data_IF_231816805593
#
_entry.id   IF_231816805593
#
_cell.length_a   1.000
_cell.length_b   1.000
_cell.length_c   1.000
_cell.angle_alpha   90.00
_cell.angle_beta   90.00
_cell.angle_gamma   90.00
#
_symmetry.space_group_name_H-M   'P 1'
#
loop_
_entity.id
_entity.type
_entity.pdbx_description
1 polymer ?
#
# COMPACT_ATOMS: atom_id res chain seq x y z
N UNK A 1 20.79 -27.24 54.90
CA UNK A 1 20.31 -26.03 54.23
C UNK A 1 19.53 -25.37 55.12
N UNK A 2 19.71 -23.67 55.55
CA UNK A 2 18.90 -23.39 56.33
C UNK A 2 17.98 -22.11 55.60
N UNK A 3 17.04 -21.91 56.62
CA UNK A 3 16.24 -20.92 55.63
C UNK A 3 16.26 -19.50 55.17
N UNK A 4 17.28 -19.48 55.33
CA UNK A 4 17.96 -18.10 54.72
C UNK A 4 18.05 -18.35 53.27
N UNK A 5 19.40 -19.63 53.24
CA UNK A 5 19.64 -19.83 51.60
C UNK A 5 18.78 -20.53 51.07
N UNK A 6 17.98 -20.67 51.52
CA UNK A 6 16.14 -20.84 50.60
C UNK A 6 15.60 -19.64 49.92
N UNK A 7 15.71 -18.43 50.79
CA UNK A 7 15.20 -17.17 50.90
C UNK A 7 16.11 -16.94 49.84
N UNK A 8 16.90 -16.88 50.07
CA UNK A 8 18.19 -15.91 48.99
C UNK A 8 18.14 -16.27 47.60
N UNK A 9 18.35 -17.86 47.44
CA UNK A 9 18.08 -19.05 46.01
C UNK A 9 16.76 -18.95 45.20
N UNK A 10 15.54 -17.99 46.12
CA UNK A 10 14.30 -17.86 45.56
C UNK A 10 14.16 -16.64 45.04
N UNK A 11 14.91 -15.85 45.46
CA UNK A 11 15.10 -14.03 45.23
C UNK A 11 15.92 -14.35 44.19
N UNK A 12 16.86 -15.33 43.76
CA UNK A 12 17.78 -14.92 42.88
C UNK A 12 17.07 -15.26 41.55
N UNK A 13 16.56 -16.78 42.22
CA UNK A 13 15.49 -16.99 40.50
C UNK A 13 14.97 -16.37 40.24
N UNK A 14 13.65 -15.75 41.06
CA UNK A 14 12.78 -15.13 40.50
C UNK A 14 13.82 -13.99 39.45
N UNK A 15 14.47 -12.79 40.11
CA UNK A 15 15.32 -11.82 39.58
C UNK A 15 15.77 -12.58 37.66
N UNK A 16 15.98 -13.57 38.21
CA UNK A 16 16.42 -14.21 36.38
C UNK A 16 15.87 -14.94 36.00
N UNK A 17 14.35 -15.33 36.65
CA UNK A 17 13.70 -15.76 35.83
C UNK A 17 12.31 -14.30 35.13
N UNK A 18 12.27 -12.82 35.81
CA UNK A 18 12.08 -12.28 34.78
C UNK A 18 12.77 -11.33 34.12
N UNK A 19 14.24 -11.51 34.15
CA UNK A 19 15.03 -10.88 32.96
C UNK A 19 15.07 -11.62 32.22
N UNK A 20 14.79 -13.19 32.15
CA UNK A 20 14.58 -14.21 30.92
C UNK A 20 13.21 -13.85 30.21
N UNK A 21 12.08 -13.69 30.88
CA UNK A 21 11.10 -13.04 30.42
C UNK A 21 10.59 -11.58 29.74
N UNK A 22 11.50 -11.01 30.31
CA UNK A 22 11.85 -9.47 29.96
C UNK A 22 12.12 -10.05 28.32
N UNK A 23 13.43 -10.21 28.69
CA UNK A 23 14.12 -10.46 27.00
C UNK A 23 13.33 -11.60 26.17
N UNK A 24 13.04 -12.44 26.69
CA UNK A 24 12.31 -12.96 25.52
C UNK A 24 11.22 -12.32 25.06
N UNK A 25 10.33 -11.49 25.69
CA UNK A 25 9.09 -10.85 25.35
C UNK A 25 9.74 -9.42 24.64
N UNK A 26 10.96 -8.94 24.69
CA UNK A 26 11.28 -8.30 23.82
C UNK A 26 12.31 -8.65 22.33
N UNK A 27 12.78 -9.86 22.37
CA UNK A 27 12.91 -10.78 21.35
C UNK A 27 12.07 -10.94 20.21
N UNK A 28 10.78 -11.29 21.08
CA UNK A 28 8.91 -11.70 20.23
C UNK A 28 8.63 -10.17 19.53
N UNK A 29 8.88 -8.93 19.97
CA UNK A 29 8.61 -7.95 20.28
C UNK A 29 9.11 -7.50 18.45
N UNK A 30 10.81 -7.88 18.71
CA UNK A 30 12.02 -7.56 17.76
C UNK A 30 11.48 -8.22 16.43
N UNK A 31 10.93 -9.07 16.67
CA UNK A 31 10.84 -10.47 15.71
C UNK A 31 9.69 -10.12 15.21
N UNK A 32 8.30 -10.03 15.20
CA UNK A 32 7.78 -9.25 15.05
C UNK A 32 7.32 -7.79 13.90
N UNK A 33 8.02 -7.17 14.91
CA UNK A 33 8.22 -5.69 14.17
C UNK A 33 9.17 -5.50 13.05
N UNK A 34 9.91 -6.57 13.12
CA UNK A 34 11.25 -7.09 11.52
C UNK A 34 10.40 -7.59 10.62
N UNK A 35 9.38 -8.52 10.78
CA UNK A 35 8.61 -9.05 9.87
C UNK A 35 7.78 -8.61 9.17
N UNK A 36 6.99 -7.42 10.69
CA UNK A 36 5.87 -6.42 9.16
C UNK A 36 6.84 -5.46 8.49
N UNK A 37 7.56 -4.82 9.38
CA UNK A 37 8.38 -4.21 8.40
C UNK A 37 8.83 -4.10 6.98
N UNK A 38 10.03 -5.62 6.94
CA UNK A 38 10.15 -6.08 6.06
C UNK A 38 8.33 -6.29 4.96
N UNK A 39 7.44 -6.93 5.36
CA UNK A 39 6.07 -7.13 4.52
C UNK A 39 5.86 -5.85 3.67
N UNK A 40 5.65 -4.90 4.89
CA UNK A 40 4.84 -3.57 4.57
C UNK A 40 6.19 -2.90 3.76
N UNK A 41 7.20 -2.42 3.53
CA UNK A 41 8.44 -2.39 2.22
C UNK A 41 8.05 -2.93 1.48
N UNK A 42 7.72 -4.36 1.60
CA UNK A 42 7.83 -5.04 -0.19
C UNK A 42 6.26 -4.77 -0.38
N UNK A 43 5.66 -4.78 0.46
CA UNK A 43 4.00 -3.85 -0.07
C UNK A 43 4.10 -2.82 -0.91
N UNK A 44 4.79 -1.58 -0.03
CA UNK A 44 5.00 -0.69 -0.41
C UNK A 44 5.98 -0.51 -2.30
N UNK A 45 7.39 -1.30 -1.93
CA UNK A 45 7.33 -1.18 -3.11
C UNK A 45 6.95 -2.40 -4.49
N UNK A 46 6.11 -3.51 -4.28
CA UNK A 46 5.09 -4.00 -5.32
C UNK A 46 4.50 -3.21 -6.08
N UNK A 47 3.46 -2.33 -5.20
CA UNK A 47 2.22 -1.30 -5.18
C UNK A 47 3.15 -0.29 -6.19
N UNK A 48 4.22 0.59 -5.66
CA UNK A 48 4.97 1.00 -6.30
C UNK A 48 5.10 0.87 -7.70
N UNK A 49 5.69 -0.44 -7.91
CA UNK A 49 5.52 -0.59 -9.32
C UNK A 49 5.23 -0.65 -10.03
N UNK A 50 3.77 -1.46 -9.48
CA UNK A 50 2.68 -1.66 -10.55
C UNK A 50 2.01 -0.09 -10.62
N UNK A 51 2.05 0.78 -9.75
CA UNK A 51 1.51 1.83 -10.37
C UNK A 51 2.61 2.82 -11.18
N UNK A 52 3.78 2.72 -11.38
CA UNK A 52 4.83 3.74 -12.39
C UNK A 52 4.67 2.73 -13.40
N UNK A 53 4.41 1.37 -13.45
CA UNK A 53 4.18 0.65 -14.98
C UNK A 53 3.15 1.48 -15.56
N UNK A 54 1.83 1.24 -14.53
CA UNK A 54 0.31 1.89 -15.23
C UNK A 54 0.29 3.05 -15.82
N UNK A 55 0.95 3.88 -14.35
CA UNK A 55 0.79 5.50 -15.16
C UNK A 55 1.42 5.68 -16.09
N UNK A 56 3.20 4.98 -15.95
CA UNK A 56 4.26 5.29 -17.17
C UNK A 56 3.26 5.21 -18.57
N UNK A 57 2.15 4.04 -18.44
CA UNK A 57 1.40 3.82 -20.13
C UNK A 57 0.05 5.15 -19.74
N UNK A 58 -0.40 5.14 -19.08
CA UNK A 58 -1.34 6.46 -18.93
C UNK A 58 -1.99 7.23 -20.35
N UNK A 59 -3.19 7.01 -20.62
CA UNK A 59 -3.61 7.98 -21.75
C UNK A 59 -3.52 9.20 -20.77
N UNK A 60 -2.37 10.24 -20.60
CA UNK A 60 -2.32 11.58 -20.23
C UNK A 60 -4.00 12.55 -20.40
N UNK A 61 -4.43 12.57 -21.79
CA UNK A 61 -5.23 13.33 -21.84
C UNK A 61 -6.29 12.69 -20.95
N UNK A 62 -6.51 11.68 -20.79
CA UNK A 62 -8.00 10.95 -19.85
C UNK A 62 -7.14 10.62 -18.28
N UNK A 63 -6.04 11.31 -17.48
CA UNK A 63 -5.90 11.13 -16.47
C UNK A 63 -6.75 11.95 -15.73
N UNK A 64 -7.50 11.84 -14.32
CA UNK A 64 -8.61 11.96 -13.98
C UNK A 64 -7.88 12.18 -12.43
N UNK A 65 -7.37 13.53 -11.76
CA UNK A 65 -6.63 14.22 -10.52
C UNK A 65 -7.81 14.43 -9.70
N UNK A 66 -8.22 13.77 -8.63
CA UNK A 66 -8.82 14.12 -7.59
C UNK A 66 -8.12 14.43 -6.04
N UNK A 67 -8.74 15.42 -5.26
CA UNK A 67 -8.10 15.37 -3.90
C UNK A 67 -8.54 15.82 -2.95
N UNK A 68 -8.62 15.14 -2.14
CA UNK A 68 -10.15 15.27 -0.52
C UNK A 68 -9.98 16.26 0.07
N UNK A 69 -10.55 16.52 0.81
CA UNK A 69 -10.71 17.44 1.91
C UNK A 69 -9.32 17.74 2.90
N UNK A 70 -8.88 16.36 3.20
CA UNK A 70 -7.50 15.57 3.61
C UNK A 70 -6.20 15.74 2.79
N UNK A 71 -6.77 15.82 1.62
CA UNK A 71 -5.31 16.20 0.93
C UNK A 71 -4.99 15.01 0.10
N UNK A 72 -5.48 13.66 0.20
CA UNK A 72 -5.53 12.44 -0.54
C UNK A 72 -5.89 12.53 -1.08
N UNK A 73 -4.85 12.07 -2.79
CA UNK A 73 -5.02 12.22 -4.46
C UNK A 73 -5.94 10.96 -4.54
N UNK A 74 -7.08 10.91 -5.48
CA UNK A 74 -7.25 10.18 -6.09
C UNK A 74 -6.97 9.94 -7.72
N UNK A 75 -6.56 8.43 -8.14
CA UNK A 75 -6.12 8.91 -9.78
C UNK A 75 -7.10 7.52 -10.36
N UNK A 76 -7.62 8.25 -11.65
CA UNK A 76 -8.53 7.72 -12.69
C UNK A 76 -7.99 7.37 -14.17
N UNK A 77 -7.59 6.95 -14.51
CA UNK A 77 -7.29 6.57 -16.30
C UNK A 77 -7.32 5.34 -16.86
N UNK A 78 -6.31 5.31 -18.10
CA UNK A 78 -6.85 4.43 -18.94
C UNK A 78 -5.44 4.11 -19.65
N UNK A 79 -5.19 2.65 -19.67
CA UNK A 79 -3.81 2.31 -20.04
C UNK A 79 -4.09 1.64 -21.33
N UNK A 80 -3.02 1.30 -22.00
CA UNK A 80 -3.50 0.62 -23.72
C UNK A 80 -3.45 -0.77 -23.73
N UNK A 81 -4.89 -1.15 -24.25
CA UNK A 81 -5.18 -3.01 -24.30
C UNK A 81 -5.29 -2.88 -25.77
N UNK A 82 -4.85 -4.48 -26.12
CA UNK A 82 -5.34 -5.12 -27.13
C UNK A 82 -6.50 -5.84 -26.85
N UNK A 83 -7.11 -5.69 -27.95
CA UNK A 83 -8.41 -6.48 -28.62
C UNK A 83 -8.10 -7.06 -29.63
N UNK A 84 -9.53 -7.66 -29.89
CA UNK A 84 -9.93 -8.05 -31.36
C UNK A 84 -9.93 -7.32 -32.02
N UNK A 85 -10.34 -5.76 -32.03
CA UNK A 85 -10.43 -5.10 -32.87
C UNK A 85 -8.98 -4.09 -33.33
N UNK A 86 -8.25 -4.24 -32.46
CA UNK A 86 -6.82 -3.80 -32.41
C UNK A 86 -6.53 -2.76 -30.94
N UNK A 87 -5.87 -2.01 -30.67
CA UNK A 87 -5.39 -1.56 -29.90
C UNK A 87 -6.20 -0.19 -29.40
N UNK A 88 -6.82 -0.08 -28.10
CA UNK A 88 -7.93 0.67 -27.44
C UNK A 88 -7.43 0.92 -26.15
N UNK A 89 -8.23 2.18 -25.32
CA UNK A 89 -7.75 2.52 -24.60
C UNK A 89 -8.97 1.42 -22.92
N UNK A 90 -8.30 1.35 -22.18
CA UNK A 90 -8.91 0.98 -20.95
C UNK A 90 -8.12 -0.29 -19.97
N UNK A 91 -8.65 -1.19 -19.38
CA UNK A 91 -7.95 -1.54 -18.39
C UNK A 91 -7.27 -3.01 -18.60
N UNK A 92 -6.55 -3.20 -18.17
CA UNK A 92 -5.87 -4.91 -18.40
C UNK A 92 -5.81 -5.09 -17.08
N UNK A 93 -6.37 -6.71 -16.92
CA UNK A 93 -5.80 -7.39 -15.48
C UNK A 93 -6.13 -8.83 -15.78
N UNK A 94 -5.43 -9.85 -15.13
CA UNK A 94 -5.38 -10.84 -15.21
C UNK A 94 -6.09 -11.63 -14.62
N UNK A 95 -6.91 -11.34 -13.37
CA UNK A 95 -7.78 -11.68 -12.64
C UNK A 95 -8.96 -11.45 -13.32
N UNK A 96 -9.40 -10.82 -14.55
CA UNK A 96 -10.35 -10.40 -14.78
C UNK A 96 -11.08 -12.14 -15.66
N UNK A 97 -10.28 -12.52 -16.14
CA UNK A 97 -10.89 -13.83 -17.07
C UNK A 97 -9.70 -15.09 -17.62
N UNK A 98 -9.88 -15.84 -18.37
CA UNK A 98 -8.99 -16.63 -18.78
C UNK A 98 -8.25 -16.45 -20.20
N UNK A 99 -8.98 -15.68 -20.69
CA UNK A 99 -8.61 -15.25 -22.04
C UNK A 99 -7.97 -13.77 -21.93
N UNK A 100 -7.32 -13.65 -23.30
CA UNK A 100 -6.46 -12.37 -23.30
C UNK A 100 -7.82 -11.25 -23.84
N UNK A 101 -9.02 -11.59 -24.21
CA UNK A 101 -10.15 -10.59 -24.45
C UNK A 101 -10.98 -10.37 -23.36
N UNK A 102 -11.01 -11.20 -22.45
CA UNK A 102 -11.85 -11.12 -20.66
C UNK A 102 -11.16 -10.10 -19.86
N UNK A 103 -9.37 -10.43 -20.09
CA UNK A 103 -7.98 -9.52 -19.41
C UNK A 103 -7.79 -8.43 -20.19
N UNK A 104 -8.24 -8.32 -20.71
CA UNK A 104 -8.13 -6.62 -21.75
C UNK A 104 -9.73 -6.14 -22.32
N UNK A 105 -10.12 -5.09 -20.73
CA UNK A 105 -11.06 -5.00 -21.42
C UNK A 105 -11.00 -2.75 -21.70
N UNK A 106 -11.98 -2.51 -22.97
CA UNK A 106 -11.77 -1.33 -23.34
C UNK A 106 -12.57 -0.71 -22.79
N UNK A 107 -12.33 0.81 -22.44
CA UNK A 107 -13.45 1.53 -21.75
C UNK A 107 -13.47 1.53 -20.53
N UNK A 108 -12.73 0.82 -20.39
CA UNK A 108 -12.34 0.23 -18.60
C UNK A 108 -11.26 1.58 -17.80
N UNK A 109 -11.38 1.62 -16.54
CA UNK A 109 -10.62 2.66 -16.28
C UNK A 109 -10.05 1.69 -14.82
N UNK A 110 -8.65 2.02 -14.54
CA UNK A 110 -7.99 2.05 -13.60
C UNK A 110 -7.88 3.06 -12.45
N UNK A 111 -8.38 2.89 -11.32
CA UNK A 111 -8.43 4.16 -10.38
C UNK A 111 -7.78 3.88 -8.64
N UNK A 112 -7.22 4.78 -8.46
CA UNK A 112 -5.97 4.55 -7.05
C UNK A 112 -6.79 5.30 -6.32
N UNK A 113 -7.36 4.61 -5.52
CA UNK A 113 -7.88 5.47 -4.43
C UNK A 113 -7.58 5.41 -3.15
N UNK A 114 -7.45 6.26 -2.00
CA UNK A 114 -7.13 6.10 -0.35
C UNK A 114 -8.70 5.89 0.66
N UNK A 115 -9.05 4.38 1.09
CA UNK A 115 -10.28 4.53 1.22
C UNK A 115 -9.98 3.55 2.52
N UNK A 116 -11.22 3.61 3.67
CA UNK A 116 -11.16 3.15 4.93
C UNK A 116 -11.57 1.56 4.59
N UNK A 117 -11.35 0.54 4.58
CA UNK A 117 -11.21 -0.88 4.57
C UNK A 117 -12.18 -1.58 5.69
N UNK A 118 -13.11 -2.35 5.45
CA UNK A 118 -13.97 -3.10 7.10
C UNK A 118 -12.52 -3.86 6.83
N UNK A 119 -12.28 -3.98 8.26
CA UNK A 119 -11.41 -4.95 8.82
C UNK A 119 -9.70 -4.65 8.90
N UNK A 120 -9.35 -3.85 8.44
CA UNK A 120 -8.06 -2.53 8.95
C UNK A 120 -8.48 -2.20 9.95
N UNK A 121 -9.13 -2.36 10.84
CA UNK A 121 -9.31 -1.18 11.83
C UNK A 121 -9.56 0.00 11.85
N UNK A 122 -10.23 0.43 10.71
CA UNK A 122 -10.68 1.81 10.31
C UNK A 122 -9.45 2.40 9.97
N UNK A 123 -8.07 1.80 9.19
CA UNK A 123 -7.35 2.36 9.12
C UNK A 123 -7.26 2.49 7.57
N UNK A 124 -6.82 3.87 6.63
CA UNK A 124 -6.47 3.92 5.11
C UNK A 124 -5.90 3.34 4.56
N UNK A 125 -6.02 2.72 3.69
CA UNK A 125 -5.53 1.69 2.59
C UNK A 125 -5.30 2.40 1.30
N UNK A 126 -4.14 1.74 0.63
CA UNK A 126 -4.18 2.22 -1.06
C UNK A 126 -4.72 1.53 -1.46
N UNK A 127 -5.95 1.52 -2.43
CA UNK A 127 -6.84 0.73 -3.56
C UNK A 127 -6.78 1.00 -4.45
N UNK A 128 -6.58 -0.26 -5.51
CA UNK A 128 -6.51 -0.26 -6.66
C UNK A 128 -8.16 -0.91 -7.43
N UNK A 129 -8.60 -0.24 -8.45
CA UNK A 129 -10.17 -0.21 -8.67
C UNK A 129 -10.30 -0.75 -10.07
N UNK A 130 -10.70 -1.60 -10.74
CA UNK A 130 -11.17 -1.58 -12.09
C UNK A 130 -12.97 -1.57 -12.18
N UNK A 131 -13.24 -0.56 -12.76
CA UNK A 131 -14.01 -0.25 -13.29
C UNK A 131 -14.72 0.01 -14.61
N UNK A 132 -15.91 -0.25 -14.59
CA UNK A 132 -16.45 0.36 -15.96
C UNK A 132 -16.58 1.96 -16.21
N UNK A 133 -17.19 2.24 -17.58
CA UNK A 133 -17.24 3.69 -17.83
C UNK A 133 -18.37 4.05 -16.86
N UNK A 134 -19.27 3.17 -16.52
CA UNK A 134 -20.52 3.55 -15.86
C UNK A 134 -20.22 3.12 -14.24
N UNK A 135 -19.12 3.57 -14.05
CA UNK A 135 -18.51 3.45 -12.59
C UNK A 135 -19.10 2.46 -11.74
N UNK A 136 -18.75 0.81 -12.71
CA UNK A 136 -19.33 -0.50 -11.74
C UNK A 136 -17.68 -0.99 -11.31
N UNK A 137 -17.89 -1.43 -10.05
CA UNK A 137 -16.49 -2.23 -9.69
C UNK A 137 -16.65 -3.12 -10.38
N UNK A 138 -15.14 -4.06 -11.08
CA UNK A 138 -15.51 -4.89 -11.66
C UNK A 138 -14.60 -5.70 -10.63
N UNK A 139 -12.86 -4.97 -10.62
CA UNK A 139 -12.33 -5.82 -9.44
C UNK A 139 -11.46 -4.66 -8.61
N UNK A 140 -11.53 -4.75 -7.13
CA UNK A 140 -11.16 -4.26 -5.90
C UNK A 140 -9.48 -5.06 -5.18
N UNK A 141 -8.77 -4.94 -5.45
CA UNK A 141 -6.96 -4.66 -4.94
C UNK A 141 -6.92 -4.40 -3.66
N UNK A 142 -6.73 -4.22 -2.67
CA UNK A 142 -5.79 -3.44 -1.52
C UNK A 142 -4.58 -3.75 -2.14
N UNK A 143 -3.38 -2.69 -2.22
CA UNK A 143 -2.11 -2.35 -2.26
C UNK A 143 -1.46 -2.63 -1.24
N UNK A 144 -1.56 -1.77 -0.26
CA UNK A 144 -1.25 -1.02 0.86
C UNK A 144 -2.19 -1.19 2.11
N UNK A 145 -2.15 -2.02 2.90
CA UNK A 145 -3.57 -2.17 4.44
C UNK A 145 -3.14 -1.11 5.21
N UNK A 146 -2.19 -0.09 5.00
CA UNK A 146 -2.11 1.16 5.95
C UNK A 146 -0.81 2.24 5.29
N UNK A 147 -2.03 3.53 4.79
CA UNK A 147 -1.28 4.70 4.58
C UNK A 147 -1.45 5.86 6.02
N UNK A 148 -0.13 6.73 5.80
CA UNK A 148 -0.46 7.56 6.61
C UNK A 148 -1.96 8.32 6.51
N UNK A 149 -2.13 8.79 7.60
CA UNK A 149 -3.27 9.66 8.03
C UNK A 149 -2.67 11.09 8.67
N UNK A 150 -1.06 11.44 8.84
CA UNK A 150 -0.74 12.75 9.57
C UNK A 150 -1.50 13.62 9.11
N UNK A 151 -1.65 15.07 9.58
CA UNK A 151 -2.14 16.31 9.03
C UNK A 151 -0.93 16.55 8.45
N UNK A 152 -1.31 16.79 7.10
CA UNK A 152 -0.42 17.73 6.02
C UNK A 152 0.65 16.83 5.59
N UNK A 153 0.57 15.22 6.00
CA UNK A 153 1.12 14.28 5.83
C UNK A 153 0.23 13.18 4.73
N UNK A 154 -0.40 13.11 3.89
CA UNK A 154 -1.60 12.50 3.81
C UNK A 154 -0.55 11.10 2.91
N UNK A 155 -1.27 10.04 3.20
CA UNK A 155 -0.92 8.68 2.77
C UNK A 155 -0.41 8.20 1.41
N UNK A 156 -1.22 9.22 0.39
CA UNK A 156 -1.44 9.34 -0.49
C UNK A 156 -1.36 10.07 -1.48
N UNK A 157 -0.60 10.63 -2.40
CA UNK A 157 -0.21 12.36 -3.07
C UNK A 157 -0.35 12.09 -4.51
N UNK A 158 -0.58 12.62 -5.46
CA UNK A 158 -0.09 12.82 -6.74
C UNK A 158 -0.06 14.08 -6.93
N UNK A 159 1.11 14.74 -7.79
CA UNK A 159 1.17 15.56 -8.35
C UNK A 159 1.60 16.02 -9.41
N UNK A 160 0.65 16.37 -10.33
CA UNK A 160 1.13 16.68 -11.85
C UNK A 160 1.63 17.81 -12.32
N UNK A 161 3.01 18.13 -12.51
CA UNK A 161 4.35 18.61 -12.81
C UNK A 161 4.16 19.14 -14.69
N UNK A 162 3.09 18.39 -14.74
CA UNK A 162 2.83 18.53 -16.85
C UNK A 162 3.45 17.97 -17.73
N UNK A 163 4.66 16.97 -17.57
CA UNK A 163 5.03 15.85 -18.39
C UNK A 163 5.66 14.75 -17.39
N UNK A 164 5.19 14.86 -15.87
CA UNK A 164 5.90 14.64 -14.91
C UNK A 164 4.94 14.16 -14.16
N UNK A 165 4.47 13.17 -13.41
CA UNK A 165 3.66 12.98 -12.41
C UNK A 165 5.11 12.63 -11.12
N UNK A 166 4.30 13.04 -10.18
CA UNK A 166 5.13 12.78 -8.76
C UNK A 166 4.04 11.91 -7.87
N UNK A 167 4.24 10.58 -7.34
CA UNK A 167 3.57 10.44 -6.60
C UNK A 167 3.99 9.57 -5.57
N UNK A 168 4.07 10.15 -4.21
CA UNK A 168 4.08 9.95 -3.05
C UNK A 168 2.85 8.86 -2.28
N UNK A 169 3.67 7.78 -1.69
CA UNK A 169 3.30 6.92 -1.17
C UNK A 169 3.63 6.42 0.30
N UNK A 170 3.07 6.78 2.05
CA UNK A 170 3.87 6.88 2.86
C UNK A 170 2.93 6.32 3.63
N UNK A 171 3.73 5.72 3.79
CA UNK A 171 3.28 4.46 5.10
C UNK A 171 3.17 5.02 6.83
N UNK A 172 2.44 4.98 7.85
CA UNK A 172 2.49 5.86 9.01
C UNK A 172 4.14 5.61 9.99
N UNK A 173 4.27 5.99 10.69
CA UNK A 173 5.30 5.95 11.71
C UNK A 173 4.42 5.07 12.55
N UNK A 174 5.39 4.04 12.90
CA UNK A 174 5.72 3.15 14.14
C UNK A 174 6.48 3.82 14.90
N UNK A 175 6.28 3.26 16.54
CA UNK A 175 6.89 4.29 17.47
C UNK A 175 8.70 3.91 17.81
N UNK A 176 9.37 3.23 16.73
CA UNK A 176 10.74 3.05 16.87
C UNK A 176 11.11 3.13 15.12
N UNK A 177 10.24 3.52 14.09
CA UNK A 177 10.76 3.39 13.24
C UNK A 177 10.37 4.83 12.21
N UNK A 178 11.66 4.66 11.27
CA UNK A 178 11.70 5.80 10.25
C UNK A 178 10.34 5.91 9.29
N UNK A 179 9.91 7.18 9.47
CA UNK A 179 8.80 7.42 8.58
C UNK A 179 8.99 6.80 6.83
N UNK A 180 8.52 6.11 6.46
CA UNK A 180 8.74 5.19 5.02
C UNK A 180 8.15 5.85 4.31
N UNK A 181 8.45 6.35 3.27
CA UNK A 181 7.98 7.25 2.51
C UNK A 181 8.78 6.93 0.79
N UNK A 182 7.88 6.32 -0.29
CA UNK A 182 8.28 6.15 -1.33
C UNK A 182 7.75 7.18 -2.16
N UNK A 183 8.64 7.82 -2.95
CA UNK A 183 8.82 9.17 -4.11
C UNK A 183 8.79 8.29 -5.66
N UNK A 184 8.00 8.87 -6.14
CA UNK A 184 7.89 7.89 -7.64
C UNK A 184 7.88 9.12 -8.92
N UNK A 185 8.84 9.21 -9.37
CA UNK A 185 8.35 10.02 -10.46
C UNK A 185 8.43 9.12 -12.03
N UNK A 186 7.06 9.53 -12.53
CA UNK A 186 6.71 8.92 -13.55
C UNK A 186 6.43 9.85 -14.79
N UNK A 187 7.11 9.51 -15.94
CA UNK A 187 7.14 10.32 -17.01
C UNK A 187 5.98 9.61 -18.35
N UNK A 188 5.06 9.69 -18.34
CA UNK A 188 4.30 9.16 -19.16
C UNK A 188 5.37 9.10 -20.71
N UNK A 189 4.44 7.62 -21.12
CA UNK A 189 5.11 7.36 -22.54
C UNK A 189 4.72 7.58 -23.87
N UNK A 190 3.16 8.41 -23.76
CA UNK A 190 2.28 8.53 -24.76
C UNK A 190 2.23 10.00 -25.13
#
# INVERSE_FOLDING_TARGET
MTIIEISIASLLFTVIAYGMVSAASMGIRAEQSMSRTVVETRALHDACAALEEEIGYANLAAVVHEVDEQGFSTLTFQVPVVTDLGVAWGAYDKRLGKTETERAQADWHLKYVPEVVPNTGGQRCLVRYIETEANELKLREVLIDRISTAAGQPGFVADDTGSLWVLTVRLPADENDVNQEAVIHVRTRN
#
